data_IF_195444149064
#
_entry.id   IF_195444149064
#
_cell.length_a   1.000
_cell.length_b   1.000
_cell.length_c   1.000
_cell.angle_alpha   90.00
_cell.angle_beta   90.00
_cell.angle_gamma   90.00
#
_symmetry.space_group_name_H-M   'P 1'
#
loop_
_entity.id
_entity.type
_entity.pdbx_description
1 polymer ?
#
# COMPACT_ATOMS: atom_id res chain seq x y z
N UNK A 1 29.70 -22.55 39.05
CA UNK A 1 29.72 -21.03 38.40
C UNK A 1 29.86 -20.76 37.11
N UNK A 2 28.90 -21.81 35.73
CA UNK A 2 29.62 -22.02 34.49
C UNK A 2 28.39 -21.43 33.62
N UNK A 3 27.60 -20.84 33.94
CA UNK A 3 26.02 -20.66 33.23
C UNK A 3 25.97 -19.19 33.06
N UNK A 4 26.71 -18.45 33.25
CA UNK A 4 26.75 -16.72 32.75
C UNK A 4 26.83 -16.16 31.82
N UNK A 5 28.65 -17.25 31.17
CA UNK A 5 29.33 -16.22 30.09
C UNK A 5 28.88 -17.76 29.18
N UNK A 6 28.10 -18.46 28.76
CA UNK A 6 27.49 -19.17 27.65
C UNK A 6 26.49 -17.83 27.05
N UNK A 7 25.72 -17.34 27.81
CA UNK A 7 24.44 -16.29 27.51
C UNK A 7 24.83 -14.95 26.43
N UNK A 8 26.24 -14.64 27.16
CA UNK A 8 26.44 -13.32 26.63
C UNK A 8 27.09 -13.48 25.56
N UNK A 9 27.63 -14.95 25.22
CA UNK A 9 28.83 -14.83 23.70
C UNK A 9 27.72 -15.49 22.68
N UNK A 10 26.66 -15.89 23.60
CA UNK A 10 25.40 -16.50 22.06
C UNK A 10 24.59 -15.36 21.47
N UNK A 11 24.59 -13.57 22.48
CA UNK A 11 24.24 -12.43 22.36
C UNK A 11 24.70 -12.26 21.44
N UNK A 12 26.28 -12.13 21.79
CA UNK A 12 27.40 -11.46 20.79
C UNK A 12 27.24 -11.98 19.74
N UNK A 13 27.20 -13.22 19.57
CA UNK A 13 27.14 -13.59 18.07
C UNK A 13 26.20 -13.78 17.22
N UNK A 14 24.72 -13.26 18.12
CA UNK A 14 23.73 -13.16 17.38
C UNK A 14 22.89 -11.52 16.98
N UNK A 15 23.99 -10.67 17.50
CA UNK A 15 24.32 -9.30 17.26
C UNK A 15 25.48 -9.59 15.99
N UNK A 16 26.52 -9.47 16.03
CA UNK A 16 27.46 -9.95 14.98
C UNK A 16 26.64 -10.69 13.41
N UNK A 17 26.03 -11.93 13.85
CA UNK A 17 25.39 -12.81 12.70
C UNK A 17 24.32 -11.51 11.94
N UNK A 18 23.61 -10.74 12.11
CA UNK A 18 22.47 -9.94 12.29
C UNK A 18 23.17 -8.27 11.79
N UNK A 19 24.10 -8.20 12.44
CA UNK A 19 24.84 -6.72 12.22
C UNK A 19 26.00 -6.49 11.78
N UNK A 20 26.76 -7.29 11.29
CA UNK A 20 28.05 -7.86 10.32
C UNK A 20 28.29 -7.43 8.97
N UNK A 21 26.71 -7.89 8.12
CA UNK A 21 26.81 -6.92 6.82
C UNK A 21 26.82 -5.49 6.91
N UNK A 22 26.08 -5.13 8.02
CA UNK A 22 26.07 -3.45 7.80
C UNK A 22 27.20 -2.58 8.09
N UNK A 23 28.22 -3.21 8.96
CA UNK A 23 29.35 -2.43 9.54
C UNK A 23 30.03 -2.32 8.15
N UNK A 24 29.95 -3.68 7.68
CA UNK A 24 31.07 -3.99 6.06
C UNK A 24 31.48 -2.67 4.86
N UNK A 25 30.21 -1.63 5.11
CA UNK A 25 30.42 -1.04 3.57
C UNK A 25 31.78 0.18 4.00
N UNK A 26 31.87 0.61 4.71
CA UNK A 26 32.65 2.01 4.97
C UNK A 26 34.79 1.69 6.24
N UNK A 27 35.12 0.38 5.22
CA UNK A 27 36.91 0.02 5.89
C UNK A 27 37.43 0.16 4.02
N UNK A 28 37.43 1.64 3.86
CA UNK A 28 38.36 2.02 2.53
C UNK A 28 39.13 3.51 2.81
N UNK A 29 39.11 3.55 4.06
CA UNK A 29 40.67 4.43 4.16
C UNK A 29 41.49 4.85 5.38
N UNK A 30 42.96 3.65 5.42
CA UNK A 30 43.78 4.28 6.29
C UNK A 30 45.09 3.88 5.93
N UNK A 31 46.23 4.37 5.77
CA UNK A 31 47.31 4.32 5.23
C UNK A 31 48.30 3.66 6.25
N UNK A 32 48.92 3.16 6.02
CA UNK A 32 50.75 3.04 6.84
C UNK A 32 51.32 4.05 7.33
N UNK A 33 51.91 4.31 8.32
CA UNK A 33 52.99 4.28 8.48
C UNK A 33 53.65 4.17 10.21
N UNK A 34 54.32 3.78 9.80
CA UNK A 34 56.01 3.38 11.11
C UNK A 34 55.98 2.79 12.29
N UNK A 35 55.87 1.08 12.29
CA UNK A 35 57.48 0.92 12.26
C UNK A 35 58.14 1.53 13.45
N UNK A 36 58.68 0.94 14.69
CA UNK A 36 59.82 0.57 15.21
C UNK A 36 60.76 0.68 16.23
N UNK A 37 61.18 0.12 16.32
CA UNK A 37 62.92 -0.19 17.65
C UNK A 37 62.53 -0.37 19.20
N UNK A 38 62.73 -1.52 19.58
CA UNK A 38 63.33 -1.87 20.65
C UNK A 38 64.30 -1.05 21.17
N UNK A 39 65.31 -1.62 22.34
CA UNK A 39 66.43 -1.85 22.98
C UNK A 39 66.40 -1.90 24.58
N UNK A 40 66.64 -2.97 25.59
CA UNK A 40 67.67 -3.51 25.97
C UNK A 40 67.47 -2.90 27.83
N UNK A 41 67.31 -3.30 29.00
CA UNK A 41 68.10 -3.94 29.57
C UNK A 41 68.58 -3.03 30.60
N UNK A 42 68.17 -3.31 32.21
CA UNK A 42 68.95 -2.99 33.24
C UNK A 42 68.56 -3.22 34.82
N UNK A 43 69.31 -4.86 35.48
CA UNK A 43 68.82 -4.81 36.48
C UNK A 43 69.70 -3.63 37.69
N UNK A 44 68.76 -3.21 38.47
CA UNK A 44 68.99 -2.60 39.68
C UNK A 44 67.98 -2.57 41.20
N UNK A 45 68.95 -3.38 41.99
CA UNK A 45 68.62 -3.92 43.74
C UNK A 45 68.30 -2.79 44.52
N UNK A 46 68.01 -3.30 45.10
CA UNK A 46 67.56 -2.62 46.75
C UNK A 46 66.84 -2.53 47.45
N UNK A 47 66.31 -3.13 48.46
CA UNK A 47 66.24 -2.67 50.13
C UNK A 47 64.70 -2.41 50.15
N UNK A 48 63.68 -3.62 50.85
CA UNK A 48 62.60 -2.75 51.98
C UNK A 48 63.05 -1.71 52.73
N UNK A 49 61.54 -1.20 52.29
CA UNK A 49 61.24 -0.35 54.08
C UNK A 49 59.58 -0.49 53.44
N UNK A 50 58.85 -0.78 54.52
CA UNK A 50 57.10 -0.79 54.41
C UNK A 50 56.64 0.66 53.84
N UNK A 51 55.14 0.77 53.96
CA UNK A 51 54.32 1.57 54.31
C UNK A 51 53.25 1.65 52.82
N UNK A 52 52.01 1.62 53.79
CA UNK A 52 50.77 1.92 53.24
C UNK A 52 50.11 0.74 51.77
N UNK A 53 49.55 0.63 52.71
CA UNK A 53 47.84 -0.09 51.99
C UNK A 53 47.34 1.10 52.39
N UNK A 54 47.52 2.05 51.13
CA UNK A 54 46.38 3.41 50.73
C UNK A 54 45.63 2.67 49.49
N UNK A 55 44.85 2.72 49.07
CA UNK A 55 44.08 2.93 47.57
C UNK A 55 44.04 1.96 46.99
N UNK A 56 43.86 0.90 47.13
CA UNK A 56 43.05 -0.32 46.09
C UNK A 56 41.49 -0.71 46.86
N UNK A 57 40.50 0.27 46.78
CA UNK A 57 39.46 0.22 47.04
C UNK A 57 38.84 1.36 46.41
N UNK A 58 39.10 2.38 46.06
CA UNK A 58 38.63 3.98 45.47
C UNK A 58 38.80 3.40 43.99
N UNK A 59 39.68 2.62 43.42
CA UNK A 59 40.06 2.15 41.78
C UNK A 59 39.02 1.66 41.35
N UNK A 60 38.60 0.72 42.10
CA UNK A 60 37.86 -0.44 41.58
C UNK A 60 36.86 -0.14 41.68
N UNK A 61 36.00 0.89 42.45
CA UNK A 61 34.73 1.08 42.35
C UNK A 61 34.20 2.33 41.01
N UNK A 62 35.01 2.55 40.18
CA UNK A 62 34.82 3.64 38.83
C UNK A 62 34.58 1.89 37.95
N UNK A 63 35.26 1.03 37.80
CA UNK A 63 35.04 -0.08 36.96
C UNK A 63 34.31 -1.03 37.35
N UNK A 64 33.57 -1.42 38.27
CA UNK A 64 32.36 -2.38 38.64
C UNK A 64 31.07 -2.10 37.96
N UNK A 65 30.95 -0.20 38.11
CA UNK A 65 29.64 -0.10 37.39
C UNK A 65 29.94 -0.07 35.70
N UNK A 66 31.28 0.22 35.61
CA UNK A 66 31.51 -0.09 33.89
C UNK A 66 30.61 -0.87 33.22
N UNK A 67 30.81 -2.34 32.91
CA UNK A 67 29.76 -2.88 32.53
C UNK A 67 28.18 -2.54 32.65
N UNK A 68 27.60 -2.09 33.96
CA UNK A 68 26.27 -1.28 33.95
C UNK A 68 25.93 -0.26 32.89
N UNK A 69 27.22 0.72 33.27
CA UNK A 69 27.06 1.66 32.34
C UNK A 69 27.42 0.97 30.81
N UNK A 70 27.77 0.23 30.33
CA UNK A 70 27.95 0.05 29.03
C UNK A 70 26.35 -0.55 28.82
N UNK A 71 25.93 -1.43 29.41
CA UNK A 71 24.54 -2.27 29.21
C UNK A 71 23.63 -1.12 29.18
N UNK A 72 23.34 -0.18 30.12
CA UNK A 72 22.59 0.74 30.14
C UNK A 72 22.66 1.79 28.41
N UNK A 73 23.89 1.87 28.13
CA UNK A 73 24.08 2.97 26.55
C UNK A 73 23.52 2.02 25.82
N UNK A 74 23.79 0.35 25.61
CA UNK A 74 23.38 -0.54 24.64
C UNK A 74 22.26 -0.88 24.52
N UNK A 75 21.23 -0.86 25.71
CA UNK A 75 19.87 -0.52 26.05
C UNK A 75 18.93 0.68 25.07
N UNK A 76 19.50 1.71 25.17
CA UNK A 76 19.10 3.01 24.99
C UNK A 76 19.25 3.23 23.25
N UNK A 77 20.60 2.21 22.65
CA UNK A 77 20.61 2.48 21.57
C UNK A 77 19.73 1.51 20.97
N UNK A 78 19.58 0.17 21.84
CA UNK A 78 18.90 -1.10 21.14
C UNK A 78 17.31 -0.48 20.89
N UNK A 79 17.13 0.38 22.15
CA UNK A 79 15.51 1.06 21.43
C UNK A 79 15.40 2.08 20.96
N UNK A 80 16.68 3.45 20.33
CA UNK A 80 16.34 4.04 19.56
C UNK A 80 16.24 3.38 18.00
N UNK A 81 16.89 1.79 17.90
CA UNK A 81 17.01 1.21 16.51
C UNK A 81 15.55 0.86 16.52
N UNK A 82 15.23 0.32 17.46
CA UNK A 82 13.59 -0.47 17.64
C UNK A 82 12.62 0.57 17.07
N UNK A 83 12.86 2.00 17.61
CA UNK A 83 11.84 3.20 17.40
C UNK A 83 11.63 3.48 16.03
N UNK A 84 13.32 3.30 15.36
CA UNK A 84 13.30 3.73 14.05
C UNK A 84 12.90 2.81 12.99
N UNK A 85 13.23 1.34 13.01
CA UNK A 85 12.61 0.57 12.33
C UNK A 85 11.30 0.19 12.63
N UNK A 86 10.31 0.72 13.53
CA UNK A 86 8.81 0.94 14.16
C UNK A 86 8.35 1.98 12.41
N UNK A 87 8.93 3.28 12.79
CA UNK A 87 8.91 4.21 12.25
C UNK A 87 9.29 3.54 10.44
N UNK A 88 9.69 3.06 10.24
CA UNK A 88 10.45 2.70 9.12
C UNK A 88 9.20 2.05 8.16
N UNK A 89 9.03 0.63 8.93
CA UNK A 89 8.22 -0.38 8.84
C UNK A 89 7.21 0.70 8.11
N UNK A 90 6.15 1.36 9.03
CA UNK A 90 5.16 2.32 8.62
C UNK A 90 5.16 3.09 7.60
N UNK A 91 6.18 3.37 7.39
CA UNK A 91 6.39 4.54 5.91
C UNK A 91 6.34 3.06 4.85
N UNK A 92 7.01 1.87 5.05
CA UNK A 92 7.49 1.31 3.90
C UNK A 92 6.00 0.67 3.66
N UNK A 93 5.09 0.38 4.63
CA UNK A 93 3.42 -0.07 4.93
C UNK A 93 2.52 0.82 4.15
N UNK A 94 2.56 1.55 4.23
CA UNK A 94 2.25 3.01 3.37
C UNK A 94 2.29 3.06 2.22
N UNK A 95 3.64 3.32 2.28
CA UNK A 95 4.07 3.08 0.75
C UNK A 95 3.50 2.16 -0.39
N UNK A 96 3.47 0.85 -0.16
CA UNK A 96 3.01 -0.27 -0.56
C UNK A 96 1.85 -0.07 -0.73
N UNK A 97 0.81 0.57 0.37
CA UNK A 97 -0.14 0.31 0.07
C UNK A 97 -0.77 1.61 -1.18
N UNK A 98 -0.43 2.96 -0.89
CA UNK A 98 -0.90 3.79 -2.16
C UNK A 98 0.08 3.42 -3.77
N UNK A 99 1.25 2.59 -3.94
CA UNK A 99 1.37 1.83 -4.49
C UNK A 99 0.21 0.75 -5.10
N UNK A 100 -0.13 0.15 -4.50
CA UNK A 100 -1.38 -0.61 -4.94
C UNK A 100 -2.47 -0.46 -5.44
N UNK A 101 -3.36 1.05 -4.56
CA UNK A 101 -4.04 1.39 -4.61
C UNK A 101 -3.61 2.43 -6.22
N UNK A 102 -3.41 2.93 -6.74
CA UNK A 102 -2.53 3.52 -7.98
C UNK A 102 -2.73 2.25 -8.84
N UNK A 103 -2.27 1.36 -8.78
CA UNK A 103 -1.80 0.38 -9.78
C UNK A 103 -3.26 -0.22 -10.15
N UNK A 104 -4.17 -0.43 -9.16
CA UNK A 104 -5.72 -0.94 -9.23
C UNK A 104 -6.61 0.77 -10.16
N UNK A 105 -6.22 1.70 -10.06
CA UNK A 105 -6.91 2.45 -10.36
C UNK A 105 -6.27 3.01 -11.82
N UNK A 106 -4.85 2.70 -11.76
CA UNK A 106 -4.90 3.14 -13.51
C UNK A 106 -5.03 1.88 -14.30
N UNK A 107 -5.45 0.06 -14.25
CA UNK A 107 -5.96 -0.35 -14.28
C UNK A 107 -7.28 -0.55 -15.30
N UNK A 108 -7.98 0.33 -13.94
CA UNK A 108 -9.11 1.08 -14.22
C UNK A 108 -9.55 2.14 -15.06
N UNK A 109 -8.77 3.11 -14.72
CA UNK A 109 -8.47 4.13 -16.22
C UNK A 109 -7.75 3.43 -17.28
N UNK A 110 -7.31 2.76 -17.54
CA UNK A 110 -6.48 2.47 -18.58
C UNK A 110 -7.85 1.54 -19.75
N UNK A 111 -8.64 0.97 -18.98
CA UNK A 111 -10.05 0.37 -19.50
C UNK A 111 -11.20 1.05 -20.09
N UNK A 112 -11.00 2.12 -18.94
CA UNK A 112 -12.04 3.33 -19.53
C UNK A 112 -11.66 3.44 -20.43
N UNK A 113 -10.75 4.72 -20.67
CA UNK A 113 -9.88 5.08 -21.62
C UNK A 113 -9.98 4.62 -23.09
N UNK A 114 -9.84 2.83 -23.15
CA UNK A 114 -10.35 2.48 -23.96
C UNK A 114 -11.49 1.99 -24.95
N UNK A 115 -12.48 2.15 -23.73
CA UNK A 115 -13.72 1.92 -24.45
C UNK A 115 -14.54 3.25 -23.74
N UNK A 116 -14.27 4.08 -24.09
CA UNK A 116 -15.18 5.41 -23.46
C UNK A 116 -15.95 6.26 -24.71
N UNK A 117 -15.56 5.46 -25.90
CA UNK A 117 -16.11 6.01 -26.77
C UNK A 117 -17.33 5.35 -27.62
N UNK A 118 -17.27 4.04 -26.71
CA UNK A 118 -18.61 2.81 -26.86
C UNK A 118 -19.86 3.35 -26.15
N UNK A 119 -19.43 4.11 -25.22
CA UNK A 119 -20.86 4.98 -24.21
C UNK A 119 -20.83 6.03 -24.54
N UNK A 120 -21.86 5.68 -25.92
CA UNK A 120 -22.62 6.87 -26.78
C UNK A 120 -23.83 7.01 -26.14
N UNK A 121 -24.48 8.10 -25.61
CA UNK A 121 -25.71 8.22 -24.96
C UNK A 121 -26.62 7.87 -26.93
N UNK A 122 -27.78 7.49 -27.10
CA UNK A 122 -28.76 7.64 -27.77
C UNK A 122 -30.13 7.25 -27.00
N UNK A 123 -30.79 8.13 -27.81
CA UNK A 123 -32.42 7.88 -28.09
C UNK A 123 -33.10 6.09 -27.70
N UNK A 124 -32.32 5.58 -27.72
CA UNK A 124 -32.71 3.82 -28.08
C UNK A 124 -32.14 3.24 -27.47
N UNK A 125 -33.43 2.27 -26.24
CA UNK A 125 -32.83 1.16 -25.39
C UNK A 125 -31.59 0.67 -25.42
N UNK A 126 -30.57 1.13 -24.56
CA UNK A 126 -29.20 0.31 -24.74
C UNK A 126 -28.97 -1.35 -24.50
N UNK A 127 -29.49 -1.95 -25.79
CA UNK A 127 -29.44 -3.55 -26.05
C UNK A 127 -28.55 -4.01 -25.81
N UNK A 128 -27.60 -3.49 -25.97
CA UNK A 128 -25.67 -3.88 -25.91
C UNK A 128 -25.44 -3.36 -24.40
N UNK A 129 -25.83 -3.01 -23.71
CA UNK A 129 -25.47 -3.06 -22.31
C UNK A 129 -24.67 -4.03 -21.84
N UNK A 130 -24.83 -5.44 -21.85
CA UNK A 130 -24.54 -6.43 -21.04
C UNK A 130 -22.87 -6.50 -21.38
N UNK A 131 -22.67 -6.14 -23.25
CA UNK A 131 -21.41 -6.48 -23.68
C UNK A 131 -20.43 -5.09 -23.34
N UNK A 132 -20.88 -3.87 -22.84
CA UNK A 132 -20.36 -2.41 -22.11
C UNK A 132 -19.84 -3.04 -20.94
N UNK A 133 -20.72 -3.62 -20.11
CA UNK A 133 -19.90 -4.17 -18.78
C UNK A 133 -18.86 -4.87 -19.01
N UNK A 134 -18.91 -6.23 -20.34
CA UNK A 134 -17.65 -6.91 -19.96
C UNK A 134 -16.68 -6.15 -20.20
N UNK A 135 -17.03 -5.22 -21.52
CA UNK A 135 -15.41 -4.40 -21.40
C UNK A 135 -14.78 -3.30 -20.58
N UNK A 136 -15.70 -2.76 -19.78
CA UNK A 136 -15.39 -2.28 -18.59
C UNK A 136 -14.87 -3.20 -17.20
N UNK A 137 -15.04 -4.42 -16.82
CA UNK A 137 -14.65 -5.39 -16.21
C UNK A 137 -13.60 -6.40 -16.85
N UNK A 138 -13.34 -6.12 -17.90
CA UNK A 138 -11.82 -6.65 -18.75
C UNK A 138 -10.70 -6.45 -17.85
N UNK A 139 -10.28 -6.59 -16.81
CA UNK A 139 -9.24 -6.33 -16.10
C UNK A 139 -8.99 -7.47 -14.90
N UNK A 140 -7.84 -8.08 -14.57
CA UNK A 140 -7.39 -8.95 -13.74
C UNK A 140 -8.56 -8.40 -11.91
N UNK A 141 -8.59 -7.13 -12.05
CA UNK A 141 -9.33 -6.78 -10.71
C UNK A 141 -10.77 -7.20 -11.08
N UNK A 142 -11.37 -6.81 -11.79
CA UNK A 142 -12.99 -7.13 -12.34
C UNK A 142 -13.22 -8.42 -12.93
N UNK A 143 -12.50 -8.97 -13.68
CA UNK A 143 -13.23 -9.98 -14.31
C UNK A 143 -13.65 -11.07 -13.86
N UNK A 144 -13.60 -11.52 -12.43
CA UNK A 144 -14.38 -12.63 -11.33
C UNK A 144 -16.26 -11.95 -11.46
N UNK A 145 -16.58 -10.41 -11.70
CA UNK A 145 -17.75 -10.56 -12.10
C UNK A 145 -18.19 -10.24 -13.41
N UNK A 146 -17.31 -10.51 -14.49
CA UNK A 146 -17.67 -9.54 -15.89
C UNK A 146 -19.10 -10.73 -16.06
N UNK A 147 -18.64 -12.04 -15.66
CA UNK A 147 -20.22 -12.92 -16.16
C UNK A 147 -21.55 -12.62 -15.30
N UNK A 148 -21.40 -11.76 -14.43
CA UNK A 148 -22.42 -11.40 -13.55
C UNK A 148 -23.33 -10.53 -14.29
N UNK A 149 -23.47 -10.11 -15.13
CA UNK A 149 -24.35 -9.25 -16.37
C UNK A 149 -24.91 -10.73 -16.82
N UNK A 150 -24.70 -11.50 -17.18
CA UNK A 150 -25.34 -12.82 -18.14
C UNK A 150 -26.01 -13.75 -17.26
N UNK A 151 -26.36 -13.44 -16.17
CA UNK A 151 -26.80 -14.54 -14.67
C UNK A 151 -27.30 -13.47 -13.79
N UNK A 152 -28.40 -12.87 -14.17
CA UNK A 152 -28.82 -11.59 -13.27
C UNK A 152 -30.00 -11.89 -12.52
N UNK A 153 -29.61 -11.96 -11.12
CA UNK A 153 -31.00 -12.22 -10.01
C UNK A 153 -30.00 -13.58 -10.11
N UNK A 154 -29.36 -14.69 -10.26
CA UNK A 154 -28.64 -15.19 -9.94
C UNK A 154 -27.77 -15.56 -8.62
N UNK A 155 -28.24 -16.17 -7.42
CA UNK A 155 -27.69 -15.95 -6.52
C UNK A 155 -26.20 -15.71 -6.36
N UNK A 156 -25.44 -16.62 -6.48
CA UNK A 156 -23.47 -16.68 -6.84
C UNK A 156 -23.16 -15.41 -7.62
N UNK A 157 -23.38 -15.23 -8.99
CA UNK A 157 -23.26 -14.14 -9.72
C UNK A 157 -22.96 -12.97 -8.88
N UNK A 158 -24.99 -12.79 -8.35
CA UNK A 158 -25.27 -11.43 -7.73
C UNK A 158 -24.47 -10.93 -6.29
N UNK A 159 -24.12 -12.15 -5.61
CA UNK A 159 -23.62 -12.07 -4.74
C UNK A 159 -21.78 -11.56 -4.79
N UNK A 160 -21.15 -12.57 -5.73
CA UNK A 160 -19.62 -11.83 -6.23
C UNK A 160 -19.76 -10.48 -6.65
N UNK A 161 -20.99 -9.94 -7.52
CA UNK A 161 -20.73 -8.26 -7.87
C UNK A 161 -21.01 -8.07 -6.59
N UNK A 162 -21.72 -8.11 -5.24
CA UNK A 162 -21.87 -7.08 -4.62
C UNK A 162 -20.97 -6.78 -3.68
N UNK A 163 -20.20 -7.83 -3.10
CA UNK A 163 -18.75 -7.89 -2.93
C UNK A 163 -17.59 -7.00 -2.90
N UNK A 164 -17.40 -7.25 -4.75
CA UNK A 164 -16.43 -6.74 -5.28
C UNK A 164 -17.30 -4.97 -5.35
N UNK A 165 -18.05 -4.91 -5.42
CA UNK A 165 -19.06 -3.37 -5.67
C UNK A 165 -18.41 -2.75 -4.19
N UNK A 166 -18.59 -3.64 -3.35
CA UNK A 166 -17.59 -3.61 -1.65
C UNK A 166 -16.90 -3.03 -1.36
N UNK A 167 -16.01 -4.38 -1.98
CA UNK A 167 -14.91 -4.03 -2.23
C UNK A 167 -13.90 -2.37 -2.99
N UNK A 168 -14.11 -2.39 -3.93
CA UNK A 168 -14.24 -1.37 -4.48
C UNK A 168 -14.59 0.34 -3.54
N UNK A 169 -15.67 0.23 -2.96
CA UNK A 169 -16.15 1.26 -1.94
C UNK A 169 -15.43 1.17 -0.86
N UNK A 170 -14.46 0.31 -0.23
CA UNK A 170 -13.58 0.13 0.68
C UNK A 170 -12.20 0.53 0.03
N UNK A 171 -11.89 0.31 -1.53
CA UNK A 171 -10.68 1.42 -2.15
C UNK A 171 -10.83 2.77 -2.23
N UNK A 172 -11.60 2.86 -2.48
CA UNK A 172 -11.94 4.18 -2.75
C UNK A 172 -12.23 5.57 -1.05
N UNK A 173 -12.80 4.69 0.17
CA UNK A 173 -12.02 5.12 1.26
C UNK A 173 -10.84 4.98 1.53
N UNK A 174 -10.24 3.52 1.51
CA UNK A 174 -8.98 3.62 1.30
C UNK A 174 -7.93 4.82 0.82
N UNK A 175 -8.35 5.13 -0.18
CA UNK A 175 -7.49 5.91 -1.35
C UNK A 175 -7.59 7.87 -0.55
N UNK A 176 -8.93 7.61 0.20
CA UNK A 176 -9.39 9.10 0.69
C UNK A 176 -7.59 9.26 2.16
N UNK A 177 -7.84 8.02 2.69
CA UNK A 177 -6.95 7.95 3.80
C UNK A 177 -5.53 8.19 3.57
N UNK A 178 -5.13 7.20 2.23
CA UNK A 178 -3.87 6.53 1.91
C UNK A 178 -3.19 8.08 1.79
N UNK A 179 -3.86 8.62 0.48
CA UNK A 179 -3.28 10.15 -0.61
C UNK A 179 -3.92 11.56 0.42
N UNK A 180 -2.44 12.09 0.85
CA UNK A 180 -3.25 13.34 1.10
C UNK A 180 -4.05 14.31 0.38
N UNK A 181 -5.00 14.87 0.73
CA UNK A 181 -5.90 16.38 0.10
C UNK A 181 -6.58 15.88 -0.79
N UNK A 182 -7.08 16.41 -1.88
CA UNK A 182 -7.62 16.79 -3.21
C UNK A 182 -6.75 15.64 -4.26
N UNK A 183 -5.86 14.75 -3.91
CA UNK A 183 -5.57 13.40 -5.00
C UNK A 183 -5.78 12.63 -4.05
N UNK A 184 -6.46 12.15 -2.85
CA UNK A 184 -7.27 10.92 -2.67
C UNK A 184 -8.26 11.13 -2.59
N UNK A 185 -9.02 12.21 -3.05
CA UNK A 185 -10.57 12.61 -3.11
C UNK A 185 -10.31 12.51 -4.77
N UNK A 186 -9.76 12.53 -5.59
CA UNK A 186 -10.18 12.33 -6.86
C UNK A 186 -9.56 10.88 -7.45
N UNK A 187 -8.90 10.35 -6.53
CA UNK A 187 -9.26 8.93 -6.76
C UNK A 187 -10.27 8.37 -6.45
N UNK A 188 -10.33 8.77 -5.16
CA UNK A 188 -11.76 8.08 -4.33
C UNK A 188 -13.39 8.35 -5.20
N UNK A 189 -13.46 9.47 -5.93
CA UNK A 189 -14.42 10.00 -6.40
C UNK A 189 -14.23 8.93 -8.22
N UNK A 190 -13.26 8.90 -8.85
CA UNK A 190 -13.41 7.72 -9.39
C UNK A 190 -13.60 6.67 -9.39
N UNK A 191 -13.30 6.09 -8.45
CA UNK A 191 -13.88 4.70 -7.83
C UNK A 191 -14.98 4.13 -7.69
N UNK A 192 -15.37 5.19 -6.84
CA UNK A 192 -17.12 5.67 -6.41
C UNK A 192 -17.59 5.30 -7.99
N UNK A 193 -17.64 6.51 -8.61
CA UNK A 193 -18.18 6.75 -10.15
C UNK A 193 -18.01 5.79 -10.74
N UNK A 194 -16.51 4.76 -10.79
CA UNK A 194 -16.89 3.62 -11.65
C UNK A 194 -17.64 2.30 -11.14
N UNK A 195 -17.66 2.25 -9.60
CA UNK A 195 -18.71 1.43 -8.98
C UNK A 195 -20.06 1.58 -9.61
N UNK A 196 -20.59 2.47 -8.81
CA UNK A 196 -22.04 3.26 -9.51
C UNK A 196 -22.55 2.80 -10.83
N UNK A 197 -21.26 3.24 -11.93
CA UNK A 197 -21.79 2.95 -13.01
C UNK A 197 -21.69 1.44 -13.43
N UNK A 198 -21.14 0.89 -12.73
CA UNK A 198 -21.26 -0.76 -13.25
C UNK A 198 -22.27 -1.31 -12.57
N UNK A 199 -22.72 -0.51 -11.17
CA UNK A 199 -23.89 -1.36 -10.22
C UNK A 199 -25.17 -0.87 -11.32
N UNK A 200 -25.22 0.43 -11.98
CA UNK A 200 -26.72 1.26 -12.77
C UNK A 200 -26.39 0.19 -13.90
N UNK A 201 -25.16 -0.04 -14.52
CA UNK A 201 -25.00 -1.10 -16.18
C UNK A 201 -25.70 -2.28 -15.65
N UNK A 202 -25.82 -2.70 -13.98
CA UNK A 202 -26.47 -3.96 -13.92
C UNK A 202 -27.79 -3.91 -13.22
N UNK A 203 -28.22 -2.57 -13.16
CA UNK A 203 -29.51 -2.28 -13.10
C UNK A 203 -30.29 -2.65 -14.31
N UNK A 204 -29.81 -1.91 -15.18
CA UNK A 204 -30.59 -2.00 -16.13
C UNK A 204 -30.67 -3.17 -16.91
N UNK A 205 -29.95 -4.01 -17.36
CA UNK A 205 -29.69 -5.43 -17.52
C UNK A 205 -30.75 -5.92 -16.97
N UNK A 206 -31.24 -5.99 -15.33
CA UNK A 206 -32.54 -6.49 -15.29
C UNK A 206 -33.83 -6.04 -15.71
N UNK A 207 -33.76 -4.78 -15.81
CA UNK A 207 -34.71 -3.99 -16.56
C UNK A 207 -35.13 -4.49 -18.13
N UNK A 208 -34.10 -4.66 -18.65
CA UNK A 208 -34.12 -5.02 -20.21
C UNK A 208 -34.26 -6.50 -20.22
N UNK A 209 -33.62 -7.53 -19.06
CA UNK A 209 -34.57 -8.96 -19.35
C UNK A 209 -35.75 -8.53 -18.48
N UNK A 210 -36.92 -7.68 -17.91
CA UNK A 210 -37.66 -8.00 -17.72
C UNK A 210 -38.97 -6.82 -18.95
N UNK A 211 -37.98 -6.01 -19.46
CA UNK A 211 -38.63 -5.73 -20.81
C UNK A 211 -39.38 -7.23 -21.94
N UNK A 212 -38.23 -8.06 -22.25
CA UNK A 212 -37.93 -8.96 -22.83
C UNK A 212 -38.95 -9.72 -22.53
N UNK A 213 -39.06 -9.96 -21.38
CA UNK A 213 -39.93 -11.18 -20.35
C UNK A 213 -41.75 -10.51 -20.55
N UNK A 214 -41.63 -9.20 -20.24
CA UNK A 214 -42.81 -8.57 -20.83
C UNK A 214 -43.42 -8.53 -22.05
N UNK A 215 -42.56 -8.58 -22.81
CA UNK A 215 -42.94 -8.11 -23.91
C UNK A 215 -43.36 -9.86 -24.40
N UNK A 216 -42.97 -11.01 -24.27
CA UNK A 216 -43.11 -12.38 -24.26
C UNK A 216 -44.84 -12.50 -23.75
N UNK A 217 -44.83 -12.13 -22.62
CA UNK A 217 -46.11 -12.52 -21.71
C UNK A 217 -47.34 -11.60 -22.05
N UNK A 218 -47.34 -10.61 -22.34
CA UNK A 218 -48.39 -9.26 -22.58
C UNK A 218 -48.12 -9.43 -24.59
N UNK A 219 -47.28 -9.54 -25.12
CA UNK A 219 -47.47 -9.64 -26.37
C UNK A 219 -47.08 -7.88 -26.97
N UNK A 220 -46.41 -7.22 -25.80
CA UNK A 220 -45.87 -5.82 -26.22
C UNK A 220 -45.24 -5.53 -27.36
N UNK A 221 -45.04 -4.64 -27.93
CA UNK A 221 -43.95 -4.10 -28.47
C UNK A 221 -42.87 -3.49 -27.45
N UNK A 222 -41.62 -3.42 -28.60
CA UNK A 222 -40.53 -2.70 -27.70
C UNK A 222 -40.85 -1.49 -27.18
N UNK A 223 -41.18 -0.73 -27.60
CA UNK A 223 -41.71 0.28 -26.61
C UNK A 223 -42.97 0.74 -25.90
N UNK A 224 -43.94 -0.13 -25.99
CA UNK A 224 -44.86 -0.21 -25.03
C UNK A 224 -43.89 -0.92 -23.82
N UNK A 225 -42.84 -1.92 -23.89
CA UNK A 225 -42.56 -2.52 -23.12
C UNK A 225 -41.77 -1.38 -22.13
N UNK A 226 -40.67 -0.21 -22.94
CA UNK A 226 -39.97 0.44 -22.28
C UNK A 226 -41.37 1.33 -21.66
N UNK A 227 -41.80 2.22 -22.07
CA UNK A 227 -42.75 2.91 -21.25
C UNK A 227 -43.68 2.88 -20.62
N UNK A 228 -44.15 1.11 -20.66
CA UNK A 228 -44.71 0.61 -19.18
C UNK A 228 -44.08 0.56 -18.06
N UNK A 229 -42.25 0.14 -18.29
CA UNK A 229 -41.44 0.04 -17.28
C UNK A 229 -40.69 1.24 -16.97
N UNK A 230 -41.00 2.65 -17.51
CA UNK A 230 -40.51 3.86 -16.99
C UNK A 230 -38.62 3.60 -17.71
N UNK A 231 -38.75 2.84 -18.79
CA UNK A 231 -36.83 2.78 -18.72
C UNK A 231 -36.37 3.62 -19.54
N UNK A 232 -37.30 5.09 -20.45
CA UNK A 232 -36.29 6.30 -20.41
C UNK A 232 -35.74 6.61 -18.72
N UNK A 233 -36.14 6.76 -18.09
CA UNK A 233 -35.85 7.41 -16.87
C UNK A 233 -34.54 6.84 -16.34
N UNK A 234 -34.89 5.29 -16.27
CA UNK A 234 -33.70 4.68 -15.89
C UNK A 234 -32.56 4.79 -16.10
N UNK A 235 -32.68 4.86 -18.11
CA UNK A 235 -31.85 5.21 -19.41
C UNK A 235 -31.03 6.70 -18.65
N UNK A 236 -31.80 7.83 -18.33
CA UNK A 236 -31.13 8.86 -17.98
C UNK A 236 -30.25 9.09 -16.75
N UNK A 237 -30.60 8.29 -15.95
CA UNK A 237 -29.64 7.88 -14.50
C UNK A 237 -28.59 6.86 -14.86
N UNK A 238 -28.44 5.68 -15.77
CA UNK A 238 -27.58 5.52 -16.46
C UNK A 238 -26.69 6.66 -16.83
N UNK A 239 -27.22 7.28 -18.32
CA UNK A 239 -26.25 8.23 -18.21
C UNK A 239 -25.71 9.34 -17.51
N UNK A 240 -26.43 9.65 -16.84
CA UNK A 240 -25.87 10.09 -15.38
C UNK A 240 -24.72 10.04 -14.97
N UNK A 241 -24.73 8.67 -14.45
CA UNK A 241 -23.59 7.49 -14.16
C UNK A 241 -22.19 7.77 -15.05
N UNK A 242 -22.36 7.90 -16.08
CA UNK A 242 -21.51 7.49 -17.34
C UNK A 242 -20.70 9.11 -17.62
N UNK A 243 -21.70 10.07 -17.27
CA UNK A 243 -21.42 11.97 -16.87
C UNK A 243 -20.12 11.90 -15.67
N UNK A 244 -20.78 11.27 -14.65
CA UNK A 244 -19.67 11.16 -13.21
C UNK A 244 -18.83 10.74 -13.60
N UNK A 245 -18.83 9.84 -14.14
CA UNK A 245 -17.38 8.70 -14.50
C UNK A 245 -16.74 9.50 -15.74
N UNK A 246 -17.01 9.83 -16.58
CA UNK A 246 -16.20 10.57 -17.50
C UNK A 246 -15.58 11.96 -17.00
N UNK A 247 -16.42 12.66 -16.12
CA UNK A 247 -15.98 13.57 -15.49
C UNK A 247 -14.93 13.67 -14.28
N UNK A 248 -15.05 12.51 -13.29
CA UNK A 248 -14.67 12.38 -12.12
C UNK A 248 -12.81 11.36 -13.34
N UNK A 249 -12.44 10.46 -14.24
CA UNK A 249 -11.60 10.40 -15.03
C UNK A 249 -11.04 11.84 -15.63
N UNK A 250 -11.98 12.98 -16.34
CA UNK A 250 -10.85 13.78 -16.59
C UNK A 250 -10.15 14.67 -15.52
N UNK A 251 -10.49 14.81 -14.16
CA UNK A 251 -10.39 15.27 -12.84
C UNK A 251 -8.96 14.38 -12.47
N UNK A 252 -8.98 13.45 -12.64
CA UNK A 252 -7.82 12.26 -12.31
C UNK A 252 -6.95 12.71 -13.33
N UNK A 253 -7.15 12.66 -14.67
CA UNK A 253 -6.07 12.30 -15.81
C UNK A 253 -5.63 14.00 -15.68
N UNK A 254 -6.06 14.85 -15.08
CA UNK A 254 -5.29 16.06 -14.68
C UNK A 254 -3.72 15.95 -14.43
N UNK A 255 -2.69 17.00 -15.38
CA UNK A 255 -1.36 16.60 -15.27
C UNK A 255 -0.77 16.96 -13.91
N UNK A 256 -1.50 17.93 -13.40
CA UNK A 256 -1.31 18.38 -11.53
C UNK A 256 -1.63 17.53 -10.91
N UNK A 257 -2.45 17.07 -10.90
CA UNK A 257 -3.33 15.97 -9.97
C UNK A 257 -2.05 14.42 -10.33
N UNK A 258 -2.21 14.24 -10.92
CA UNK A 258 -1.33 12.87 -11.80
C UNK A 258 0.56 13.01 -10.90
N UNK A 259 0.83 14.42 -11.29
CA UNK A 259 2.09 14.63 -10.65
C UNK A 259 2.23 14.80 -9.17
N UNK A 260 0.95 15.29 -8.83
CA UNK A 260 0.70 15.29 -7.52
C UNK A 260 0.73 13.65 -6.12
N UNK A 261 0.19 13.11 -6.90
CA UNK A 261 -0.37 11.21 -6.88
C UNK A 261 1.29 10.77 -6.89
N UNK A 262 2.01 10.92 -7.78
CA UNK A 262 3.27 10.46 -8.24
C UNK A 262 4.06 10.62 -7.22
N UNK A 263 4.27 11.83 -6.98
CA UNK A 263 5.28 12.98 -5.65
C UNK A 263 4.62 11.88 -4.67
N UNK A 264 3.95 11.99 -4.18
CA UNK A 264 3.22 11.56 -2.98
C UNK A 264 3.51 9.51 -2.63
N UNK A 265 3.62 8.95 -3.74
CA UNK A 265 4.19 7.63 -3.88
C UNK A 265 5.71 7.63 -4.04
N UNK A 266 6.50 8.48 -4.52
CA UNK A 266 7.57 8.63 -5.04
C UNK A 266 8.69 9.09 -3.34
N UNK A 267 7.65 10.54 -2.39
CA UNK A 267 8.15 10.86 -1.66
C UNK A 267 8.13 9.60 -0.37
N UNK A 268 7.73 8.75 -0.26
CA UNK A 268 7.62 7.34 0.78
C UNK A 268 9.06 6.25 0.44
N UNK A 269 9.85 7.08 -0.38
CA UNK A 269 11.32 6.95 -1.09
C UNK A 269 11.97 7.92 -1.41
N UNK A 270 12.91 8.26 -0.15
CA UNK A 270 14.02 7.99 -0.30
C UNK A 270 14.60 7.67 1.41
N UNK A 271 14.60 6.27 1.48
CA UNK A 271 15.22 5.74 3.23
C UNK A 271 16.76 6.31 3.01
N UNK A 272 17.18 6.43 1.82
CA UNK A 272 18.99 6.91 1.77
C UNK A 272 18.90 7.77 0.64
N UNK A 273 19.56 9.02 0.83
CA UNK A 273 20.16 10.10 0.24
C UNK A 273 21.34 10.69 1.98
#
# INVERSE_FOLDING_TARGET
MARCAGFHYRLLAAVETRIGPILKLDSKAVPDKLQGKGVSGRLLNWRHHPLRYVSREEETMGLTNLPEYISAIVAIIALLISCYQARLSNKQSLFNRRINIWITVDKLVSVYAKNAKNLEHNDVPQLAIDRLFVWLTNTTYLQSISASINHVLDADPQLKLHLKLDEMKSLAMEARFCFKGKSGDAIAEFIEAYQSLLFSMYQYQILLNKMSQSAKVYQWTLEQASEQLHEPEQRQDLFEKEDVLATSYKTLCQQNKRGAIQRQIQLAGPIWR
#
